data_IF_890216733879
#
_entry.id   IF_890216733879
#
_cell.length_a   1.000
_cell.length_b   1.000
_cell.length_c   1.000
_cell.angle_alpha   90.00
_cell.angle_beta   90.00
_cell.angle_gamma   90.00
#
_symmetry.space_group_name_H-M   'P 1'
#
loop_
_entity.id
_entity.type
_entity.pdbx_description
1 polymer ?
#
# COMPACT_ATOMS: atom_id res chain seq x y z
N UNK A 1 14.69 -27.30 4.63
CA UNK A 1 13.63 -26.95 3.26
C UNK A 1 13.05 -26.31 3.50
N UNK A 2 13.79 -25.04 2.92
CA UNK A 2 13.02 -23.60 3.09
C UNK A 2 12.04 -23.11 1.95
N UNK A 3 11.11 -22.84 3.24
CA UNK A 3 9.74 -22.55 2.28
C UNK A 3 9.33 -21.04 3.13
N UNK A 4 10.30 -20.41 3.69
CA UNK A 4 10.14 -18.96 4.08
C UNK A 4 9.98 -17.94 2.68
N UNK A 5 8.75 -17.65 2.01
CA UNK A 5 8.42 -17.06 0.99
C UNK A 5 8.82 -15.36 1.14
N UNK A 6 9.95 -15.14 2.13
CA UNK A 6 10.28 -13.90 1.61
C UNK A 6 10.58 -13.39 0.57
N UNK A 7 9.72 -12.96 -0.47
CA UNK A 7 10.37 -11.94 -1.88
C UNK A 7 11.44 -10.73 -1.21
N UNK A 8 12.35 -11.44 -1.96
CA UNK A 8 13.38 -10.00 -2.58
C UNK A 8 12.80 -8.82 -3.10
N UNK A 9 12.61 -7.78 -2.34
CA UNK A 9 12.26 -6.46 -2.97
C UNK A 9 12.82 -5.55 -3.46
N UNK A 10 14.02 -5.71 -4.02
CA UNK A 10 15.16 -5.39 -4.79
C UNK A 10 14.60 -4.41 -5.59
N UNK A 11 14.29 -3.25 -5.71
CA UNK A 11 13.62 -2.34 -5.85
C UNK A 11 12.97 -2.27 -7.22
N UNK A 12 11.15 -1.30 -6.32
CA UNK A 12 10.47 -1.49 -7.40
C UNK A 12 10.13 -0.68 -8.79
N UNK A 13 9.86 -1.51 -9.56
CA UNK A 13 10.12 -0.24 -10.92
C UNK A 13 8.73 -1.02 -11.43
N UNK A 14 8.11 0.27 -11.98
CA UNK A 14 7.28 0.12 -12.93
C UNK A 14 6.96 -0.98 -14.11
N UNK A 15 5.98 -1.19 -14.44
CA UNK A 15 5.42 -2.48 -15.17
C UNK A 15 5.76 -3.93 -14.01
N UNK A 16 6.38 -4.19 -13.30
CA UNK A 16 6.08 -5.31 -12.46
C UNK A 16 5.26 -5.13 -11.37
N UNK A 17 4.46 -6.36 -11.21
CA UNK A 17 3.40 -7.36 -10.51
C UNK A 17 4.46 -8.00 -9.17
N UNK A 18 3.64 -7.85 -7.84
CA UNK A 18 4.04 -8.05 -6.42
C UNK A 18 3.62 -8.45 -5.75
N UNK A 19 4.03 -9.34 -4.68
CA UNK A 19 2.90 -9.36 -3.14
C UNK A 19 3.52 -8.11 -2.08
N UNK A 20 2.98 -6.91 -1.62
CA UNK A 20 3.34 -6.31 -0.97
C UNK A 20 2.70 -6.27 -0.25
N UNK A 21 3.61 -5.76 1.43
CA UNK A 21 3.09 -5.80 2.89
C UNK A 21 3.47 -4.33 3.33
N UNK A 22 2.04 -3.36 3.82
CA UNK A 22 2.45 -2.46 4.43
C UNK A 22 1.74 -1.76 5.29
N UNK A 23 1.33 -0.82 5.71
CA UNK A 23 0.53 0.22 6.30
C UNK A 23 -0.33 0.71 5.54
N UNK A 24 -1.44 0.67 5.53
CA UNK A 24 -2.30 1.64 4.63
C UNK A 24 -3.12 2.71 5.96
N UNK A 25 -2.95 3.87 5.57
CA UNK A 25 -3.16 4.87 6.14
C UNK A 25 -4.24 5.86 5.77
N UNK A 26 -5.42 5.73 6.33
CA UNK A 26 -6.59 6.95 5.87
C UNK A 26 -6.78 8.21 6.99
N UNK A 27 -6.35 9.25 6.36
CA UNK A 27 -6.48 10.38 7.06
C UNK A 27 -7.66 11.47 6.08
N UNK A 28 -8.20 12.50 6.73
CA UNK A 28 -9.11 13.44 6.08
C UNK A 28 -8.55 14.40 4.95
N UNK A 29 -7.21 14.53 5.38
CA UNK A 29 -6.57 15.17 4.35
C UNK A 29 -5.47 14.32 3.32
N UNK A 30 -5.43 13.20 3.42
CA UNK A 30 -4.82 12.67 2.94
C UNK A 30 -4.50 10.91 3.09
N UNK A 31 -4.58 10.12 1.91
CA UNK A 31 -4.29 8.82 2.18
C UNK A 31 -3.09 8.09 1.85
N UNK A 32 -2.31 7.11 2.30
CA UNK A 32 -1.10 6.49 1.90
C UNK A 32 -0.93 5.14 2.17
N UNK A 33 -0.14 4.08 1.14
CA UNK A 33 0.64 3.07 1.67
C UNK A 33 2.06 3.59 2.38
N UNK A 34 2.49 3.04 3.37
CA UNK A 34 4.03 2.89 3.52
C UNK A 34 4.26 1.43 3.42
N UNK A 35 5.24 0.80 2.56
CA UNK A 35 5.90 0.12 1.97
C UNK A 35 7.53 -0.07 2.90
N UNK A 36 7.62 -1.38 3.14
CA UNK A 36 9.23 -1.76 4.03
C UNK A 36 9.76 -2.53 2.43
N UNK A 37 10.52 -1.95 1.78
CA UNK A 37 11.25 -2.40 0.70
C UNK A 37 12.91 -3.10 1.61
N UNK A 38 13.34 -3.94 1.38
CA UNK A 38 14.54 -4.41 1.43
C UNK A 38 15.39 -4.19 0.44
N UNK A 39 16.35 -3.22 0.50
CA UNK A 39 17.50 -2.56 -0.58
C UNK A 39 18.93 -3.95 0.40
N UNK A 40 19.85 -4.19 -0.67
CA UNK A 40 20.60 -5.13 -0.48
C UNK A 40 21.83 -4.91 0.77
N UNK A 41 21.35 -3.69 1.40
CA UNK A 41 22.03 -3.29 3.11
C UNK A 41 21.27 -2.35 3.51
N UNK A 42 19.53 -2.31 3.10
CA UNK A 42 19.11 -1.21 4.02
C UNK A 42 17.37 -1.56 4.06
N UNK A 43 16.76 -1.03 4.86
CA UNK A 43 15.34 -1.38 4.86
C UNK A 43 15.02 -0.03 4.72
N UNK A 44 14.38 0.46 3.96
CA UNK A 44 13.83 1.30 3.05
C UNK A 44 11.98 1.75 3.53
N UNK A 45 11.80 2.96 3.91
CA UNK A 45 10.10 3.13 3.86
C UNK A 45 9.93 4.31 2.59
N UNK A 46 8.62 3.66 1.68
CA UNK A 46 8.71 4.16 0.81
C UNK A 46 7.16 4.44 0.96
N UNK A 47 6.69 5.32 0.29
CA UNK A 47 5.24 6.23 0.71
C UNK A 47 4.61 5.53 -0.99
N UNK A 48 3.35 5.10 -0.71
CA UNK A 48 2.80 4.74 -2.12
C UNK A 48 1.17 5.49 -2.01
N UNK A 49 0.89 5.91 -3.60
CA UNK A 49 -0.56 5.54 -3.23
C UNK A 49 -1.38 4.51 -4.12
N UNK A 50 -2.69 3.78 -3.38
CA UNK A 50 -2.70 2.46 -3.85
C UNK A 50 -4.45 2.96 -4.19
N UNK A 51 -4.33 2.15 -5.45
CA UNK A 51 -5.49 2.19 -6.27
C UNK A 51 -6.47 1.34 -6.25
N UNK A 52 -7.34 1.21 -6.19
CA UNK A 52 -8.38 0.06 -6.17
C UNK A 52 -9.69 0.16 -7.29
N UNK A 53 -9.12 0.22 -8.50
CA UNK A 53 -10.70 0.44 -9.51
C UNK A 53 -10.92 -0.59 -10.15
N UNK A 54 -10.14 -1.82 -10.29
CA UNK A 54 -9.84 -3.06 -10.78
C UNK A 54 -10.56 -4.01 -9.96
N UNK A 55 -10.33 -3.71 -8.36
CA UNK A 55 -11.33 -4.36 -7.28
C UNK A 55 -11.20 -3.59 -5.94
N UNK A 56 -12.46 -3.91 -5.74
CA UNK A 56 -13.55 -2.84 -4.45
C UNK A 56 -12.50 -3.22 -3.15
N UNK A 57 -12.53 -2.05 -2.44
CA UNK A 57 -11.68 -1.83 -1.47
C UNK A 57 -12.25 -2.91 -0.52
N UNK A 58 -11.60 -3.12 0.65
CA UNK A 58 -12.10 -3.64 1.90
C UNK A 58 -13.17 -3.29 2.45
N UNK A 59 -14.27 -3.96 2.95
CA UNK A 59 -15.16 -3.49 3.96
C UNK A 59 -14.56 -2.52 5.11
N UNK A 60 -13.96 -3.37 6.27
CA UNK A 60 -13.03 -2.38 6.69
C UNK A 60 -12.77 -1.14 6.37
N UNK A 61 -11.90 -0.92 5.37
CA UNK A 61 -11.53 0.30 4.58
C UNK A 61 -12.56 1.35 4.30
N UNK A 62 -13.95 0.53 3.92
CA UNK A 62 -14.71 1.37 3.12
C UNK A 62 -15.55 2.06 4.67
N UNK A 63 -15.73 1.26 5.41
CA UNK A 63 -16.27 1.45 6.70
C UNK A 63 -15.84 2.81 7.31
N UNK A 64 -14.39 3.14 7.13
CA UNK A 64 -13.27 4.15 8.21
C UNK A 64 -13.36 5.36 6.89
N UNK A 65 -14.15 5.16 5.54
CA UNK A 65 -14.16 6.71 4.77
C UNK A 65 -15.75 7.02 5.15
N UNK A 66 -16.48 6.42 5.45
CA UNK A 66 -18.05 6.77 5.89
C UNK A 66 -17.87 8.21 6.47
N UNK A 67 -18.88 9.47 5.11
CA UNK A 67 -18.47 10.99 6.13
C UNK A 67 -18.97 10.80 7.81
N UNK A 68 -18.07 11.94 8.03
CA UNK A 68 -19.04 11.97 10.32
C UNK A 68 -17.72 11.43 11.09
N UNK A 69 -17.23 10.42 10.29
CA UNK A 69 -15.85 10.27 11.50
C UNK A 69 -14.83 11.05 10.94
N UNK A 70 -13.99 11.31 11.92
CA UNK A 70 -12.90 11.99 12.01
C UNK A 70 -12.18 10.79 11.53
N UNK A 71 -11.50 10.83 9.82
CA UNK A 71 -10.96 9.31 9.34
C UNK A 71 -9.59 9.54 9.15
N UNK A 72 -9.23 9.47 10.72
CA UNK A 72 -7.98 8.43 11.50
C UNK A 72 -7.68 7.13 11.17
N UNK A 73 -7.62 6.47 10.28
CA UNK A 73 -7.24 4.78 10.69
C UNK A 73 -6.22 4.25 10.07
N UNK A 74 -6.01 3.22 10.31
CA UNK A 74 -4.51 2.16 9.91
C UNK A 74 -5.41 1.00 10.04
N UNK A 75 -4.32 0.68 9.08
CA UNK A 75 -4.71 -1.31 8.21
C UNK A 75 -3.37 -1.40 7.42
N UNK A 76 -3.12 -2.63 8.76
CA UNK A 76 -1.86 -3.06 8.21
C UNK A 76 -2.65 -4.40 6.80
N UNK A 77 -1.83 -4.16 5.73
CA UNK A 77 -2.64 -4.37 4.01
C UNK A 77 -1.27 -5.31 3.70
N UNK A 78 -1.93 -6.70 3.31
CA UNK A 78 -1.40 -7.05 2.16
C UNK A 78 -2.08 -7.47 0.93
N UNK A 79 -1.29 -7.23 -0.14
CA UNK A 79 -2.16 -6.36 -1.41
C UNK A 79 -1.10 -7.90 -2.63
N UNK A 80 -1.95 -8.51 -3.52
CA UNK A 80 -1.35 -8.40 -4.96
C UNK A 80 -1.61 -7.17 -6.20
N UNK A 81 -0.57 -6.59 -6.16
CA UNK A 81 -0.37 -5.37 -7.08
C UNK A 81 0.32 -5.29 -8.42
N UNK A 82 0.59 -4.40 -9.06
CA UNK A 82 0.97 -3.72 -10.05
C UNK A 82 1.48 -2.61 -9.84
N UNK A 83 2.85 -2.29 -10.25
CA UNK A 83 3.84 -1.12 -9.89
C UNK A 83 3.19 -0.22 -11.44
N UNK A 84 2.64 0.89 -11.09
CA UNK A 84 2.00 1.13 -12.50
C UNK A 84 3.04 2.60 -12.89
N UNK A 85 3.53 3.51 -11.76
CA UNK A 85 3.93 4.84 -11.99
C UNK A 85 4.87 5.48 -11.11
N UNK A 86 5.64 6.05 -11.11
CA UNK A 86 6.84 6.64 -10.12
C UNK A 86 6.82 7.95 -10.37
N UNK A 87 6.48 8.81 -9.34
CA UNK A 87 6.55 10.39 -9.54
C UNK A 87 6.03 11.10 -8.39
N UNK A 88 5.18 11.99 -8.08
CA UNK A 88 4.78 12.52 -6.83
C UNK A 88 3.34 12.49 -7.27
N UNK A 89 2.60 11.99 -6.02
CA UNK A 89 1.43 11.99 -5.87
C UNK A 89 0.54 11.84 -4.64
N UNK A 90 -0.80 11.79 -4.74
CA UNK A 90 -0.89 12.75 -3.21
C UNK A 90 -1.51 13.97 -3.13
N UNK A 91 -1.74 14.42 -1.74
CA UNK A 91 -1.76 15.84 -1.32
C UNK A 91 -0.21 16.24 -1.12
N UNK A 92 0.37 16.96 -1.86
CA UNK A 92 0.99 17.62 -1.63
C UNK A 92 2.59 16.71 -2.24
N UNK A 93 2.18 16.04 -3.31
CA UNK A 93 3.24 15.09 -4.03
C UNK A 93 4.17 14.38 -3.27
N UNK A 94 3.95 14.31 -1.86
CA UNK A 94 4.52 12.71 -0.90
C UNK A 94 4.91 11.43 -1.86
N UNK A 95 3.63 11.28 -2.15
CA UNK A 95 3.71 9.61 -2.47
C UNK A 95 4.76 9.30 -3.63
N UNK A 96 5.70 8.56 -3.92
CA UNK A 96 6.24 8.45 -4.80
C UNK A 96 5.81 7.15 -5.65
N UNK A 97 5.10 6.41 -5.35
CA UNK A 97 4.88 4.91 -6.17
C UNK A 97 3.56 5.26 -6.30
N UNK A 98 2.88 4.67 -7.53
CA UNK A 98 1.61 4.04 -7.72
C UNK A 98 1.28 2.83 -7.79
N UNK A 99 0.56 1.79 -7.67
CA UNK A 99 0.23 0.86 -7.07
C UNK A 99 -1.55 0.29 -7.56
N UNK A 100 -1.40 -0.48 -8.91
CA UNK A 100 -2.61 -0.79 -9.06
C UNK A 100 -3.27 -2.43 -8.33
N UNK A 101 -3.69 -2.24 -7.56
CA UNK A 101 -4.56 -3.66 -6.48
C UNK A 101 -4.98 -4.75 -7.61
N UNK A 102 -4.87 -5.85 -7.60
CA UNK A 102 -5.37 -6.76 -8.31
C UNK A 102 -6.16 -7.56 -7.50
N UNK A 103 -5.57 -7.88 -6.08
CA UNK A 103 -6.12 -8.40 -5.45
C UNK A 103 -5.53 -8.29 -3.71
N UNK A 104 -6.45 -8.03 -2.87
CA UNK A 104 -6.61 -7.92 -1.09
C UNK A 104 -5.97 -9.23 -1.05
N UNK A 105 -5.05 -9.34 -0.13
CA UNK A 105 -5.04 -10.75 0.27
C UNK A 105 -5.13 -11.26 1.97
N UNK A 106 -4.50 -9.85 2.70
CA UNK A 106 -5.30 -9.18 3.85
C UNK A 106 -5.39 -8.15 4.53
N UNK A 107 -6.26 -7.86 5.27
CA UNK A 107 -6.62 -6.47 5.70
C UNK A 107 -6.71 -6.26 6.90
N UNK A 108 -6.45 -5.38 7.75
CA UNK A 108 -6.49 -5.69 9.37
C UNK A 108 -6.27 -4.56 9.70
N UNK A 109 -7.72 -3.57 10.76
CA UNK A 109 -7.36 -2.69 11.57
C UNK A 109 -6.27 -2.44 12.82
N UNK A 110 -5.79 -1.38 12.65
CA UNK A 110 -4.64 -1.44 13.40
C UNK A 110 -5.11 -0.64 14.38
N UNK A 111 -4.55 -0.43 16.27
CA UNK A 111 -5.01 0.67 17.21
C UNK A 111 -4.54 1.64 16.45
#
# INVERSE_FOLDING_TARGET
>A
MDDSGELKHEELQVGRSGRFEGVHYLHWEWTRLELVVRSRWRRRRVLCQLESEAVPWPDLIEQAREPGRRAYARFKVVVEADIVDHGHFGHKGTLRWRLSVRRWVSVERLP
#
